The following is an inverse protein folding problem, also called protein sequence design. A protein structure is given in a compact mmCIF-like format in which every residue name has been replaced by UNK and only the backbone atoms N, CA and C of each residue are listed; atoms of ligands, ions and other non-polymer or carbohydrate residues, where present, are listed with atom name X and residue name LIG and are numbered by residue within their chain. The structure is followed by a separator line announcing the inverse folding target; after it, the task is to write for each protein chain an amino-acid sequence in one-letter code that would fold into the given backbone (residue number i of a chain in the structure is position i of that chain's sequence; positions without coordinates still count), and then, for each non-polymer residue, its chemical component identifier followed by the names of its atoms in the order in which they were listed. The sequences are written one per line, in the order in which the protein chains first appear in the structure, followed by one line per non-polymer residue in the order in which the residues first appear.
data_IF_441463656667
#
_entry.id   IF_441463656667
#
_cell.length_a   1.000
_cell.length_b   1.000
_cell.length_c   1.000
_cell.angle_alpha   90.00
_cell.angle_beta   90.00
_cell.angle_gamma   90.00
#
_symmetry.space_group_name_H-M   'P 1'
#
loop_
_entity.id
_entity.type
_entity.pdbx_description
1 polymer ?
#
# COMPACT_ATOMS: atom_id res chain seq x y z
N UNK A 1 45.46 69.89 15.99
CA UNK A 1 45.16 70.14 16.98
C UNK A 1 44.55 69.38 17.48
N UNK A 2 45.11 68.46 18.13
CA UNK A 2 44.79 67.85 19.71
C UNK A 2 45.74 66.36 20.35
N UNK A 3 45.95 66.57 20.82
CA UNK A 3 47.05 65.64 22.11
C UNK A 3 46.31 64.57 22.21
N UNK A 4 47.40 63.13 21.68
CA UNK A 4 47.21 62.02 21.83
C UNK A 4 48.42 61.54 23.48
N UNK A 5 47.23 61.69 24.60
CA UNK A 5 48.23 61.16 25.46
C UNK A 5 48.12 60.03 25.78
N UNK A 6 49.68 59.49 25.96
CA UNK A 6 50.26 58.71 26.17
C UNK A 6 49.82 57.42 27.92
N UNK A 7 49.48 56.52 27.66
CA UNK A 7 48.87 55.86 28.71
C UNK A 7 49.11 54.50 28.42
N UNK A 8 50.30 54.14 29.20
CA UNK A 8 50.90 52.59 29.59
C UNK A 8 49.76 51.79 30.11
N UNK A 9 49.62 50.34 29.63
CA UNK A 9 48.25 49.57 30.03
C UNK A 9 48.78 49.06 31.17
N UNK A 10 48.04 48.81 32.27
CA UNK A 10 48.22 47.96 33.78
C UNK A 10 47.43 47.00 33.30
N UNK A 11 48.12 45.41 33.91
CA UNK A 11 48.12 44.03 33.58
C UNK A 11 46.81 43.90 34.27
N UNK A 12 45.63 43.61 33.75
CA UNK A 12 44.73 42.69 34.23
C UNK A 12 44.64 40.63 34.68
N UNK A 13 44.45 40.95 35.96
CA UNK A 13 44.96 39.44 36.54
C UNK A 13 43.43 38.46 35.98
N UNK A 14 43.21 37.46 34.92
CA UNK A 14 42.63 36.73 34.55
C UNK A 14 42.23 35.84 34.97
N UNK A 15 41.39 35.54 35.71
CA UNK A 15 40.84 34.58 36.58
C UNK A 15 40.39 33.11 35.21
N UNK A 16 41.27 32.24 35.21
CA UNK A 16 40.85 31.04 34.56
C UNK A 16 40.04 29.92 35.44
N UNK A 17 38.83 30.26 35.05
CA UNK A 17 38.06 28.73 35.35
C UNK A 17 38.14 27.17 34.69
N UNK A 18 38.26 26.28 35.65
CA UNK A 18 38.77 25.36 34.17
C UNK A 18 37.61 24.75 33.99
N UNK A 19 37.46 24.70 32.54
CA UNK A 19 36.66 23.62 32.01
C UNK A 19 37.08 22.34 31.82
N UNK A 20 35.89 21.58 33.13
CA UNK A 20 36.18 19.91 32.84
C UNK A 20 35.92 19.40 31.48
N UNK A 21 36.97 18.70 30.93
CA UNK A 21 37.15 17.57 30.10
C UNK A 21 37.50 16.36 30.35
N UNK A 22 36.89 15.40 30.96
CA UNK A 22 37.13 14.03 31.59
C UNK A 22 37.65 13.10 30.02
N UNK A 23 39.39 13.02 30.37
CA UNK A 23 40.10 11.62 29.83
C UNK A 23 40.60 10.90 31.39
N UNK A 24 40.32 9.49 31.54
CA UNK A 24 40.77 9.42 32.22
C UNK A 24 42.33 8.47 32.03
N UNK A 25 42.72 7.96 32.82
CA UNK A 25 43.83 7.15 32.94
C UNK A 25 45.12 7.76 32.26
N UNK A 26 46.28 7.96 32.97
CA UNK A 26 47.61 7.98 32.51
C UNK A 26 48.33 8.35 33.50
N UNK A 27 49.15 7.59 34.53
CA UNK A 27 50.63 7.53 34.98
C UNK A 27 51.24 9.02 36.05
N UNK A 28 51.22 9.85 36.82
CA UNK A 28 52.38 10.67 37.22
C UNK A 28 53.64 9.61 36.67
N UNK A 29 54.34 10.38 35.64
CA UNK A 29 55.87 9.73 35.42
C UNK A 29 57.09 11.22 35.19
N UNK A 30 58.11 11.08 36.15
CA UNK A 30 58.66 12.52 35.61
C UNK A 30 59.52 12.23 34.65
N UNK A 31 61.26 12.50 34.71
CA UNK A 31 61.65 12.90 33.36
C UNK A 31 62.22 11.26 32.91
N UNK A 32 61.30 10.94 32.19
CA UNK A 32 61.44 9.31 31.30
C UNK A 32 62.57 9.43 30.40
N UNK A 33 63.57 8.73 31.84
CA UNK A 33 64.83 7.69 31.23
C UNK A 33 64.49 6.66 30.36
N UNK A 34 63.96 7.14 29.21
CA UNK A 34 63.39 6.52 27.75
C UNK A 34 64.61 5.24 27.18
N UNK A 35 65.28 4.57 27.40
CA UNK A 35 65.97 3.84 26.62
C UNK A 35 66.33 2.53 27.21
N UNK A 36 66.59 2.21 28.82
CA UNK A 36 66.72 1.35 29.37
C UNK A 36 66.27 -0.18 28.71
N UNK A 37 65.11 -0.27 28.23
CA UNK A 37 64.41 -1.16 27.84
C UNK A 37 64.62 -2.60 26.96
N UNK A 38 66.04 -1.32 26.02
CA UNK A 38 66.66 -2.23 25.07
C UNK A 38 68.13 -2.99 25.56
N UNK A 39 68.44 -2.29 26.68
CA UNK A 39 69.93 -2.33 26.95
C UNK A 39 70.13 -3.76 28.29
N UNK A 40 70.46 -5.07 27.58
CA UNK A 40 70.81 -5.92 28.55
C UNK A 40 72.26 -5.67 29.14
N UNK A 41 72.09 -6.03 30.40
CA UNK A 41 73.84 -5.81 31.08
C UNK A 41 74.48 -7.16 30.61
N UNK A 42 75.97 -6.83 30.37
CA UNK A 42 76.67 -8.22 29.92
C UNK A 42 76.77 -9.60 31.03
N UNK A 43 76.73 -9.06 32.21
CA UNK A 43 76.91 -9.61 33.63
C UNK A 43 76.23 -10.59 33.58
N UNK A 44 74.44 -9.99 33.49
CA UNK A 44 73.50 -11.11 33.05
C UNK A 44 73.63 -11.98 31.93
N UNK A 45 73.66 -11.92 30.89
CA UNK A 45 73.88 -12.07 29.64
C UNK A 45 74.77 -13.52 30.03
N UNK A 46 76.40 -13.34 30.45
CA UNK A 46 77.23 -13.93 30.90
C UNK A 46 76.56 -15.19 31.86
N UNK A 47 76.10 -14.76 33.07
CA UNK A 47 75.31 -15.85 34.03
C UNK A 47 74.42 -16.73 33.29
N UNK A 48 73.37 -16.06 32.55
CA UNK A 48 72.39 -16.77 31.81
C UNK A 48 73.15 -17.82 30.82
N UNK A 49 74.87 -17.40 30.24
CA UNK A 49 75.10 -18.46 29.45
C UNK A 49 75.66 -19.84 29.98
N UNK A 50 75.99 -19.48 31.02
CA UNK A 50 77.14 -20.11 32.07
C UNK A 50 76.37 -21.32 32.36
N UNK A 51 74.89 -20.68 33.34
CA UNK A 51 73.54 -21.52 33.64
C UNK A 51 73.24 -22.58 32.63
N UNK A 52 72.85 -21.57 31.17
CA UNK A 52 72.73 -22.70 30.27
C UNK A 52 73.59 -23.65 30.21
N UNK A 53 74.96 -23.29 29.75
CA UNK A 53 75.72 -24.91 29.74
C UNK A 53 76.00 -25.13 30.67
N UNK A 54 75.69 -25.25 32.07
CA UNK A 54 75.72 -26.07 33.21
C UNK A 54 74.31 -27.12 32.72
N UNK A 55 73.13 -26.35 32.59
CA UNK A 55 72.24 -26.93 32.62
C UNK A 55 72.41 -28.62 31.05
N UNK A 56 72.87 -27.37 30.50
CA UNK A 56 72.58 -28.63 28.90
C UNK A 56 73.92 -29.54 29.48
N UNK A 57 75.27 -29.42 29.84
CA UNK A 57 76.11 -30.24 30.30
C UNK A 57 75.31 -31.21 31.61
N UNK A 58 74.74 -30.59 32.45
CA UNK A 58 74.05 -31.48 33.43
C UNK A 58 73.13 -32.47 32.86
N UNK A 59 72.22 -32.26 31.81
CA UNK A 59 71.18 -33.35 31.54
C UNK A 59 72.24 -34.37 30.27
N UNK A 60 73.31 -33.77 29.64
CA UNK A 60 74.01 -34.59 29.25
C UNK A 60 74.54 -35.79 30.17
N UNK A 61 75.01 -35.29 31.48
CA UNK A 61 75.85 -35.89 32.28
C UNK A 61 74.78 -36.81 32.90
N UNK A 62 73.35 -36.44 33.01
CA UNK A 62 72.78 -38.16 33.73
C UNK A 62 71.91 -38.06 33.16
N UNK A 63 71.59 -38.09 31.96
CA UNK A 63 70.25 -38.52 31.23
C UNK A 63 70.99 -39.24 30.02
N UNK A 64 71.38 -38.47 29.07
CA UNK A 64 72.24 -39.44 27.81
C UNK A 64 73.24 -40.25 28.08
N UNK A 65 74.36 -39.64 28.92
CA UNK A 65 75.39 -40.57 28.70
C UNK A 65 74.89 -42.32 29.51
N UNK A 66 74.33 -42.40 30.31
CA UNK A 66 74.17 -43.84 30.93
C UNK A 66 72.98 -44.51 29.77
N UNK A 67 72.41 -44.19 29.41
CA UNK A 67 71.50 -44.99 28.48
C UNK A 67 71.53 -45.45 26.96
N UNK A 68 72.53 -44.64 26.23
CA UNK A 68 73.07 -44.94 24.88
C UNK A 68 74.48 -45.72 24.60
N UNK A 69 74.37 -46.17 23.69
CA UNK A 69 75.63 -46.71 23.11
C UNK A 69 77.20 -46.16 22.98
N UNK A 70 78.52 -46.93 23.36
CA UNK A 70 79.42 -45.68 23.32
C UNK A 70 79.72 -44.80 22.32
N UNK A 71 79.29 -45.06 21.13
CA UNK A 71 79.45 -44.84 19.73
C UNK A 71 78.50 -43.84 19.88
N UNK A 72 77.37 -43.91 19.99
CA UNK A 72 76.04 -42.18 20.15
C UNK A 72 77.12 -41.01 21.25
N UNK A 73 77.41 -41.81 22.14
CA UNK A 73 77.80 -41.52 23.44
C UNK A 73 79.24 -40.41 23.01
N UNK A 74 79.51 -40.92 22.03
CA UNK A 74 80.99 -40.07 21.57
C UNK A 74 80.30 -39.09 20.68
N UNK A 75 79.50 -39.31 19.80
CA UNK A 75 78.95 -38.02 18.76
C UNK A 75 78.40 -37.16 19.54
N UNK A 76 77.33 -37.19 20.78
CA UNK A 76 76.67 -36.32 21.60
C UNK A 76 77.42 -35.58 22.16
N UNK A 77 78.89 -36.20 23.24
CA UNK A 77 79.79 -35.56 23.41
C UNK A 77 80.09 -33.92 22.60
N UNK A 78 80.80 -34.95 21.21
CA UNK A 78 81.23 -33.64 19.88
C UNK A 78 80.48 -32.88 19.63
N UNK A 79 79.46 -33.17 19.79
CA UNK A 79 77.81 -32.07 19.08
C UNK A 79 77.81 -31.19 20.48
N UNK A 80 77.84 -31.58 21.38
CA UNK A 80 77.73 -30.71 22.97
C UNK A 80 79.14 -29.48 22.67
N UNK A 81 80.44 -30.16 22.60
CA UNK A 81 81.66 -29.36 22.86
C UNK A 81 81.37 -28.51 21.27
N UNK A 82 81.00 -29.06 20.49
CA UNK A 82 80.75 -27.54 19.18
C UNK A 82 79.76 -26.69 19.45
N UNK A 83 78.45 -27.01 19.86
CA UNK A 83 77.53 -26.07 19.78
C UNK A 83 77.77 -24.97 21.03
N UNK A 84 78.93 -25.75 22.44
CA UNK A 84 79.04 -24.65 23.50
C UNK A 84 80.25 -23.90 22.83
N UNK A 85 81.18 -24.12 22.31
CA UNK A 85 82.71 -23.54 21.53
C UNK A 85 81.77 -22.44 20.79
N UNK A 86 80.43 -22.71 20.34
CA UNK A 86 80.27 -21.80 18.89
C UNK A 86 79.65 -20.49 19.68
N UNK A 87 79.00 -20.67 20.63
CA UNK A 87 78.04 -20.21 21.63
C UNK A 87 79.07 -19.14 22.82
N UNK A 88 80.28 -19.49 23.16
CA UNK A 88 81.24 -18.55 23.60
C UNK A 88 82.01 -17.91 22.66
N UNK A 89 82.12 -18.65 21.47
CA UNK A 89 82.94 -17.21 20.67
C UNK A 89 82.05 -16.14 20.18
N UNK A 90 80.79 -16.70 20.00
CA UNK A 90 79.60 -15.27 20.20
C UNK A 90 79.82 -14.49 21.21
N UNK A 91 79.63 -14.88 22.25
CA UNK A 91 80.12 -14.19 23.58
C UNK A 91 81.41 -13.30 23.65
N UNK A 92 82.59 -14.11 23.44
CA UNK A 92 83.91 -13.86 23.22
C UNK A 92 83.79 -12.13 21.80
N UNK A 93 82.92 -12.93 21.19
CA UNK A 93 82.48 -11.33 20.01
C UNK A 93 82.06 -10.26 20.21
N UNK A 94 81.14 -10.60 21.45
CA UNK A 94 80.15 -9.19 22.10
C UNK A 94 81.19 -8.53 23.57
N UNK A 95 82.10 -9.35 23.67
CA UNK A 95 82.53 -8.82 24.85
C UNK A 95 83.60 -8.21 24.55
N UNK A 96 84.72 -8.41 23.38
CA UNK A 96 85.19 -7.60 22.30
C UNK A 96 84.65 -6.20 21.93
N UNK A 97 83.05 -6.21 21.58
CA UNK A 97 82.23 -5.38 21.29
C UNK A 97 81.92 -4.14 22.44
N UNK A 98 81.96 -4.97 23.66
CA UNK A 98 81.58 -3.91 24.58
C UNK A 98 82.47 -3.29 25.43
N UNK A 99 84.04 -3.41 24.94
CA UNK A 99 85.08 -2.22 25.02
C UNK A 99 84.81 -0.94 23.78
N UNK A 100 83.82 -1.18 23.14
CA UNK A 100 83.58 0.06 22.08
C UNK A 100 82.04 0.29 22.76
N UNK A 101 81.71 -0.15 23.84
CA UNK A 101 79.96 0.37 23.71
C UNK A 101 79.89 1.48 24.68
N UNK A 102 80.55 2.53 25.55
CA UNK A 102 80.85 3.40 25.89
C UNK A 102 80.49 4.40 24.86
N UNK A 103 81.27 4.40 23.99
CA UNK A 103 81.41 5.71 22.62
C UNK A 103 80.26 5.26 21.74
N UNK A 104 79.53 4.28 22.08
CA UNK A 104 78.13 3.71 21.29
C UNK A 104 77.09 4.38 21.78
N UNK A 105 77.13 4.35 23.65
CA UNK A 105 76.10 4.52 24.24
C UNK A 105 76.19 6.39 23.88
N UNK A 106 77.15 6.77 24.11
CA UNK A 106 77.39 8.42 23.78
C UNK A 106 77.04 9.12 22.94
N UNK A 107 77.04 8.44 21.74
CA UNK A 107 76.38 8.61 20.12
C UNK A 107 74.70 8.23 20.13
N UNK A 108 74.71 7.51 20.86
CA UNK A 108 73.02 6.72 20.79
C UNK A 108 72.44 8.31 21.67
N UNK A 109 73.29 8.64 23.25
CA UNK A 109 72.17 9.62 23.65
C UNK A 109 72.53 11.02 22.68
N UNK A 110 73.79 11.35 22.07
CA UNK A 110 74.01 12.04 21.43
C UNK A 110 72.06 12.39 20.09
N UNK A 111 72.26 10.99 19.81
CA UNK A 111 70.96 10.81 18.70
C UNK A 111 69.72 11.02 18.90
N UNK A 112 69.62 10.50 20.12
CA UNK A 112 68.43 10.11 20.93
C UNK A 112 67.68 12.03 21.44
N UNK A 113 68.74 12.59 21.49
CA UNK A 113 68.82 14.26 21.99
C UNK A 113 68.30 14.98 20.66
N UNK A 114 69.22 15.15 19.56
CA UNK A 114 68.91 15.48 18.06
C UNK A 114 67.29 14.90 17.72
N UNK A 115 66.95 13.60 17.95
CA UNK A 115 65.45 13.38 17.70
C UNK A 115 64.31 14.28 18.68
N UNK A 116 64.71 14.28 19.83
CA UNK A 116 63.73 15.07 20.53
C UNK A 116 64.07 16.67 20.22
N UNK A 117 64.80 17.04 19.54
CA UNK A 117 65.05 18.87 19.04
C UNK A 117 63.96 18.48 17.99
N UNK A 118 64.25 17.59 16.89
CA UNK A 118 63.68 17.44 15.64
C UNK A 118 62.56 17.66 15.51
N UNK A 119 61.75 17.08 16.69
CA UNK A 119 60.35 16.20 17.14
C UNK A 119 59.53 17.64 17.34
N UNK A 120 60.45 18.23 18.66
CA UNK A 120 59.84 19.67 19.25
C UNK A 120 59.97 20.74 18.03
N UNK A 121 60.95 20.82 16.61
CA UNK A 121 60.32 21.81 15.60
C UNK A 121 59.22 21.21 14.82
N UNK A 122 59.09 20.10 14.90
CA UNK A 122 57.61 19.88 13.67
C UNK A 122 56.56 20.06 14.80
N UNK A 123 56.87 19.71 15.72
CA UNK A 123 55.48 19.87 17.22
C UNK A 123 55.11 22.00 17.34
N UNK A 124 56.33 22.40 17.31
CA UNK A 124 56.11 23.86 17.64
C UNK A 124 55.40 24.12 16.09
N UNK A 125 55.67 23.83 14.81
CA UNK A 125 55.18 24.56 13.84
C UNK A 125 54.04 23.73 13.45
N UNK A 126 53.54 22.81 13.68
CA UNK A 126 52.07 22.18 13.91
C UNK A 126 51.25 22.84 15.16
N UNK A 127 51.63 23.36 15.96
CA UNK A 127 51.05 23.76 17.10
C UNK A 127 50.78 25.35 16.41
N UNK A 128 52.02 26.10 16.09
CA UNK A 128 51.88 27.40 15.34
C UNK A 128 50.46 27.24 13.99
N UNK A 129 50.58 26.39 13.38
CA UNK A 129 49.28 26.57 12.29
C UNK A 129 48.30 26.35 12.90
N UNK A 130 48.33 25.32 13.71
CA UNK A 130 46.61 25.31 14.26
C UNK A 130 45.89 26.07 14.66
N UNK A 131 47.15 26.77 15.61
CA UNK A 131 46.95 28.43 15.68
C UNK A 131 46.35 29.38 14.79
N UNK A 132 47.14 29.29 13.75
CA UNK A 132 46.89 30.06 12.77
C UNK A 132 45.42 29.82 12.48
N UNK A 133 45.50 28.43 11.79
CA UNK A 133 43.94 28.57 10.65
C UNK A 133 42.49 28.32 11.58
N UNK A 134 42.63 27.91 13.15
CA UNK A 134 41.26 27.37 13.77
C UNK A 134 41.19 28.91 14.60
N UNK A 135 42.33 28.71 15.77
CA UNK A 135 41.96 29.50 16.96
C UNK A 135 42.14 31.22 16.48
N UNK A 136 43.12 31.70 15.34
CA UNK A 136 42.75 33.44 14.74
C UNK A 136 41.16 33.62 14.29
N UNK A 137 41.39 32.05 13.59
CA UNK A 137 39.68 32.24 12.54
C UNK A 137 38.40 32.15 13.16
N UNK A 138 38.82 31.80 14.34
CA UNK A 138 37.52 31.85 15.42
C UNK A 138 37.06 33.40 16.41
N UNK A 139 38.37 33.34 16.84
CA UNK A 139 38.49 35.14 17.06
C UNK A 139 38.44 36.00 16.34
N UNK A 140 38.13 36.25 15.16
CA UNK A 140 37.62 36.98 13.35
C UNK A 140 36.37 37.13 13.83
N UNK A 141 35.46 38.17 14.11
CA UNK A 141 33.86 38.19 13.49
C UNK A 141 33.73 37.72 12.33
N UNK A 142 32.69 36.69 11.99
CA UNK A 142 32.22 36.60 10.60
C UNK A 142 31.73 38.18 9.88
N UNK A 143 32.02 37.85 8.56
CA UNK A 143 30.92 39.04 7.58
C UNK A 143 29.35 38.57 7.87
N UNK A 144 28.75 40.01 7.94
CA UNK A 144 27.45 39.87 8.40
C UNK A 144 26.75 39.83 7.31
N UNK A 145 25.59 39.14 6.70
CA UNK A 145 25.10 39.00 5.56
C UNK A 145 23.43 39.96 5.86
N UNK A 146 24.01 41.38 5.83
CA UNK A 146 22.55 42.23 5.92
C UNK A 146 21.83 42.21 5.27
N UNK A 147 21.72 41.83 3.77
CA UNK A 147 20.72 41.28 2.61
C UNK A 147 19.67 40.29 3.27
N UNK A 148 20.21 39.47 4.03
CA UNK A 148 19.02 38.35 4.86
C UNK A 148 18.38 39.11 5.96
N UNK A 149 19.14 39.57 7.09
CA UNK A 149 18.28 40.00 8.05
C UNK A 149 17.68 41.15 8.05
N UNK A 150 17.65 42.04 6.52
CA UNK A 150 16.58 42.86 6.25
C UNK A 150 15.61 41.86 5.71
N UNK A 151 15.47 41.24 4.39
CA UNK A 151 14.04 40.03 4.26
C UNK A 151 13.64 39.32 5.20
N UNK A 152 14.08 38.57 6.39
CA UNK A 152 13.87 38.38 8.09
C UNK A 152 12.74 39.20 8.76
N UNK A 153 13.61 40.69 8.61
CA UNK A 153 12.72 41.91 9.27
C UNK A 153 11.46 42.48 8.94
N UNK A 154 11.92 42.14 7.02
CA UNK A 154 10.65 43.11 6.88
C UNK A 154 9.50 42.06 6.31
N UNK A 155 9.73 41.15 5.49
CA UNK A 155 9.02 39.82 5.32
C UNK A 155 8.38 38.71 6.49
N UNK A 156 9.34 38.65 7.41
CA UNK A 156 8.81 37.98 8.56
C UNK A 156 9.59 36.23 8.41
N UNK A 157 10.09 36.00 6.80
CA UNK A 157 10.66 34.84 6.15
C UNK A 157 11.66 35.26 5.35
N UNK A 158 12.33 33.80 5.13
CA UNK A 158 13.38 33.80 3.85
C UNK A 158 13.13 33.27 2.86
N UNK A 159 13.53 34.45 1.65
CA UNK A 159 13.32 33.59 0.72
C UNK A 159 14.02 32.36 -0.45
N UNK A 160 14.93 32.82 -0.09
CA UNK A 160 15.76 31.37 -0.61
C UNK A 160 15.49 30.11 0.27
N UNK A 161 14.64 29.68 1.03
CA UNK A 161 14.58 28.54 1.88
C UNK A 161 13.99 27.69 0.60
N UNK A 162 14.43 26.60 0.47
CA UNK A 162 14.01 25.55 -0.54
C UNK A 162 12.34 25.70 -0.21
N UNK A 163 11.68 25.30 -1.59
CA UNK A 163 10.33 25.04 -0.70
C UNK A 163 9.97 23.29 -0.26
N UNK A 164 11.10 22.84 -0.02
CA UNK A 164 10.59 21.24 -0.02
C UNK A 164 10.96 21.19 1.43
N UNK A 165 11.85 22.21 2.21
CA UNK A 165 12.21 21.93 3.89
C UNK A 165 11.02 22.68 4.31
N UNK A 166 9.87 23.50 3.66
CA UNK A 166 9.00 24.28 3.75
C UNK A 166 7.80 23.77 3.69
N UNK A 167 7.44 22.60 2.97
CA UNK A 167 6.38 21.50 2.73
C UNK A 167 6.96 20.50 3.38
N UNK A 168 8.01 20.13 4.11
CA UNK A 168 7.94 19.24 4.92
C UNK A 168 7.68 19.53 6.61
N UNK A 169 7.96 20.83 6.86
CA UNK A 169 8.05 21.50 8.30
C UNK A 169 6.41 22.35 8.12
N UNK A 170 5.90 22.80 7.44
CA UNK A 170 4.65 23.70 8.10
C UNK A 170 3.72 22.80 7.28
N UNK A 171 2.62 22.65 7.72
CA UNK A 171 1.62 22.01 7.00
C UNK A 171 0.85 23.05 6.06
N UNK A 172 0.52 22.51 5.44
CA UNK A 172 -0.23 23.44 4.14
C UNK A 172 -1.31 24.33 4.76
N UNK A 173 -1.18 25.69 4.84
CA UNK A 173 -2.13 26.98 4.91
C UNK A 173 -3.63 25.70 4.65
N UNK A 174 -4.97 25.77 5.49
CA UNK A 174 -6.15 25.59 5.76
C UNK A 174 -7.01 25.42 4.30
N UNK A 175 -7.15 24.90 3.51
CA UNK A 175 -7.94 25.90 2.47
C UNK A 175 -9.30 26.26 3.27
N UNK A 176 -9.23 27.72 2.61
CA UNK A 176 -10.38 28.50 3.11
C UNK A 176 -12.06 28.07 2.83
N UNK A 177 -12.83 28.22 3.86
CA UNK A 177 -14.07 28.11 3.01
C UNK A 177 -14.82 28.59 1.67
N UNK A 178 -14.05 29.76 1.46
CA UNK A 178 -14.48 30.54 0.18
C UNK A 178 -14.24 30.01 -0.88
N UNK A 179 -12.37 29.48 -1.01
CA UNK A 179 -12.09 28.79 -1.83
C UNK A 179 -12.82 27.42 -2.44
N UNK A 180 -12.85 26.76 -1.05
CA UNK A 180 -13.68 25.61 -1.32
C UNK A 180 -14.43 25.63 -2.08
N UNK A 181 -15.51 26.68 -1.71
CA UNK A 181 -16.77 26.87 -2.94
C UNK A 181 -16.44 27.32 -4.06
N UNK A 182 -15.54 28.37 -3.96
CA UNK A 182 -15.09 28.59 -5.54
C UNK A 182 -14.76 27.40 -6.31
N UNK A 183 -13.94 26.54 -5.62
CA UNK A 183 -13.49 25.37 -6.69
C UNK A 183 -14.74 24.65 -6.90
N UNK A 184 -15.92 24.40 -5.59
CA UNK A 184 -17.02 23.03 -6.10
C UNK A 184 -17.31 23.84 -7.41
N UNK A 185 -17.49 25.04 -6.95
CA UNK A 185 -18.66 25.61 -8.15
C UNK A 185 -17.72 25.56 -10.38
N UNK A 186 -16.28 25.55 -9.93
CA UNK A 186 -15.35 25.64 -11.12
C UNK A 186 -15.76 23.93 -11.55
N UNK A 187 -15.89 23.29 -10.44
CA UNK A 187 -15.96 22.06 -10.87
C UNK A 187 -17.22 21.34 -11.50
N UNK A 188 -18.63 22.14 -10.90
CA UNK A 188 -19.58 22.13 -11.52
C UNK A 188 -19.09 22.58 -12.85
N UNK A 189 -18.82 23.61 -12.99
CA UNK A 189 -19.05 24.06 -14.40
C UNK A 189 -18.38 23.10 -15.61
N UNK A 190 -16.73 22.72 -15.12
CA UNK A 190 -16.45 21.63 -15.82
C UNK A 190 -17.40 20.30 -15.89
N UNK A 191 -17.98 19.89 -15.01
CA UNK A 191 -18.76 18.49 -14.84
C UNK A 191 -20.13 19.00 -16.23
N UNK A 192 -20.30 20.04 -16.09
CA UNK A 192 -21.33 20.69 -16.83
C UNK A 192 -21.19 20.53 -18.47
N UNK A 193 -19.93 21.58 -18.68
CA UNK A 193 -19.19 21.64 -20.18
C UNK A 193 -19.00 19.86 -20.64
N UNK A 194 -18.38 19.26 -20.18
CA UNK A 194 -17.97 17.78 -20.15
C UNK A 194 -19.72 17.06 -20.76
N UNK A 195 -20.38 17.19 -19.74
CA UNK A 195 -21.59 16.44 -19.86
C UNK A 195 -22.59 16.80 -21.58
N UNK A 196 -22.21 18.33 -21.83
CA UNK A 196 -22.46 18.71 -22.90
C UNK A 196 -22.01 18.34 -23.84
N UNK A 197 -20.36 18.36 -24.29
CA UNK A 197 -20.00 17.81 -25.05
C UNK A 197 -20.10 15.98 -25.32
N UNK A 198 -20.01 15.59 -24.56
CA UNK A 198 -20.77 14.15 -24.28
C UNK A 198 -21.45 13.69 -24.79
N UNK A 199 -21.72 12.31 -25.09
CA UNK A 199 -22.74 11.30 -25.67
C UNK A 199 -23.75 10.90 -24.68
N UNK A 200 -25.05 11.90 -24.23
CA UNK A 200 -25.69 10.97 -23.25
C UNK A 200 -26.56 10.11 -23.31
N UNK A 201 -26.71 9.05 -23.02
CA UNK A 201 -28.15 8.13 -23.00
C UNK A 201 -29.90 8.85 -22.70
N UNK A 202 -30.51 8.84 -23.34
CA UNK A 202 -31.20 9.00 -22.96
C UNK A 202 -32.39 8.65 -21.87
N UNK A 203 -31.59 7.64 -20.90
CA UNK A 203 -32.09 6.77 -19.91
C UNK A 203 -31.30 8.16 -18.88
N UNK A 204 -30.42 8.48 -19.08
CA UNK A 204 -29.32 9.07 -18.30
C UNK A 204 -29.53 10.53 -18.35
N UNK A 205 -31.09 11.68 -18.51
CA UNK A 205 -31.47 12.89 -18.51
C UNK A 205 -31.45 13.28 -17.41
N UNK A 206 -32.15 12.50 -16.19
CA UNK A 206 -32.50 13.49 -14.84
C UNK A 206 -31.01 13.28 -14.07
N UNK A 207 -30.62 13.89 -14.08
CA UNK A 207 -29.25 14.53 -13.42
C UNK A 207 -29.04 15.58 -12.93
N UNK A 208 -28.40 15.43 -11.30
CA UNK A 208 -28.13 17.22 -10.59
C UNK A 208 -27.13 16.95 -10.51
N UNK A 209 -26.55 17.96 -10.54
CA UNK A 209 -25.06 18.58 -10.35
C UNK A 209 -24.55 19.38 -9.49
N UNK A 210 -24.45 18.84 -7.82
CA UNK A 210 -24.22 19.56 -6.82
C UNK A 210 -22.95 19.46 -5.68
N UNK A 211 -22.35 20.27 -5.68
CA UNK A 211 -21.11 20.31 -4.64
C UNK A 211 -20.03 19.72 -5.69
N UNK A 212 -19.88 19.67 -6.89
CA UNK A 212 -18.76 18.77 -7.72
C UNK A 212 -18.79 17.40 -7.73
N UNK A 213 -19.99 17.32 -8.02
CA UNK A 213 -20.41 15.85 -8.47
C UNK A 213 -21.74 15.76 -9.31
N UNK A 214 -21.62 14.81 -10.07
CA UNK A 214 -22.88 14.57 -10.82
C UNK A 214 -23.70 13.41 -10.15
N UNK A 215 -25.21 13.73 -10.09
CA UNK A 215 -25.66 12.34 -9.30
C UNK A 215 -26.73 12.03 -10.15
N UNK A 216 -26.70 10.97 -11.56
CA UNK A 216 -27.31 10.13 -12.11
C UNK A 216 -28.46 9.45 -11.46
N UNK A 217 -29.87 9.81 -11.65
CA UNK A 217 -30.90 9.17 -11.56
C UNK A 217 -31.67 8.22 -11.77
N UNK A 218 -31.62 7.07 -12.22
CA UNK A 218 -32.19 6.01 -13.06
C UNK A 218 -34.06 5.43 -12.55
N UNK A 219 -34.64 5.55 -12.65
CA UNK A 219 -36.04 5.26 -12.38
C UNK A 219 -35.90 3.86 -12.12
N UNK A 220 -35.88 3.03 -10.26
CA UNK A 220 -36.01 1.97 -10.24
C UNK A 220 -34.74 1.07 -10.59
N UNK A 221 -33.80 1.46 -10.79
CA UNK A 221 -32.39 0.76 -11.18
C UNK A 221 -31.66 1.47 -9.99
N UNK A 222 -31.13 2.74 -10.18
CA UNK A 222 -29.73 2.74 -9.29
C UNK A 222 -29.75 4.65 -10.17
N UNK A 223 -29.27 5.17 -8.29
CA UNK A 223 -28.52 6.34 -8.38
C UNK A 223 -26.95 6.45 -8.09
N UNK A 224 -26.05 7.31 -9.15
CA UNK A 224 -24.69 7.07 -8.94
C UNK A 224 -24.08 8.27 -9.23
N UNK A 225 -23.27 8.89 -7.85
CA UNK A 225 -22.47 9.87 -7.96
C UNK A 225 -21.21 9.57 -8.55
N UNK A 226 -21.04 10.51 -9.54
CA UNK A 226 -19.71 10.72 -10.30
C UNK A 226 -19.20 12.57 -10.10
N UNK A 227 -17.81 11.77 -10.32
CA UNK A 227 -16.98 13.27 -10.18
C UNK A 227 -15.62 13.72 -11.15
N UNK A 228 -14.81 14.66 -11.03
CA UNK A 228 -13.59 14.62 -12.25
C UNK A 228 -12.87 15.16 -11.49
N UNK A 229 -11.38 15.42 -11.68
CA UNK A 229 -10.47 15.69 -10.72
C UNK A 229 -9.53 16.14 -11.28
N UNK A 230 -10.14 17.54 -12.63
CA UNK A 230 -9.68 17.95 -12.97
C UNK A 230 -10.15 18.89 -14.77
N UNK A 231 -9.59 19.70 -14.95
CA UNK A 231 -10.09 20.29 -16.58
C UNK A 231 -9.71 19.60 -17.70
N UNK A 232 -8.67 18.47 -17.69
CA UNK A 232 -8.35 18.41 -18.79
C UNK A 232 -9.04 17.13 -19.55
N UNK A 233 -9.11 16.79 -20.88
CA UNK A 233 -10.05 16.29 -21.54
C UNK A 233 -9.83 14.74 -21.33
N UNK A 234 -8.74 14.32 -20.62
CA UNK A 234 -8.08 13.47 -20.63
C UNK A 234 -8.41 12.50 -19.51
N UNK A 235 -8.65 13.36 -18.62
CA UNK A 235 -9.13 13.07 -16.77
C UNK A 235 -10.21 12.05 -16.73
N UNK A 236 -10.13 10.85 -16.57
CA UNK A 236 -11.38 9.87 -16.54
C UNK A 236 -11.98 10.70 -15.18
N UNK A 237 -13.27 9.68 -15.69
CA UNK A 237 -14.57 10.23 -14.33
C UNK A 237 -14.20 8.79 -13.15
N UNK A 238 -14.82 9.71 -11.71
CA UNK A 238 -14.86 8.83 -10.59
C UNK A 238 -15.49 8.41 -10.28
N UNK A 239 -15.99 7.52 -9.59
CA UNK A 239 -16.86 7.09 -8.91
C UNK A 239 -17.06 7.24 -7.21
N UNK A 240 -18.04 7.86 -6.77
CA UNK A 240 -17.86 8.56 -5.39
C UNK A 240 -18.94 7.13 -4.91
N UNK A 241 -20.29 7.12 -5.25
CA UNK A 241 -21.21 6.61 -4.33
C UNK A 241 -22.06 5.69 -5.53
N UNK A 242 -22.69 4.91 -5.08
CA UNK A 242 -23.71 4.05 -5.66
C UNK A 242 -24.53 3.38 -4.92
N UNK A 243 -26.10 4.31 -5.18
CA UNK A 243 -27.57 3.82 -4.73
C UNK A 243 -28.18 2.99 -4.98
N UNK A 244 -28.41 1.58 -4.99
CA UNK A 244 -28.86 0.74 -5.65
C UNK A 244 -30.40 1.12 -5.30
N UNK A 245 -31.37 1.07 -5.87
CA UNK A 245 -33.03 1.62 -5.95
C UNK A 245 -34.05 0.67 -5.91
N UNK A 246 -33.65 -0.73 -6.35
CA UNK A 246 -34.41 -2.02 -6.48
C UNK A 246 -34.82 -2.53 -5.31
N UNK A 247 -36.13 -2.23 -5.62
CA UNK A 247 -37.30 -2.18 -3.55
C UNK A 247 -38.42 -2.94 -3.83
N UNK A 248 -38.27 -4.10 -2.70
CA UNK A 248 -39.25 -5.34 -2.75
C UNK A 248 -40.18 -4.45 -2.09
N UNK A 249 -41.44 -4.60 -1.87
CA UNK A 249 -42.56 -4.22 -1.04
C UNK A 249 -43.22 -5.33 -0.52
N UNK A 250 -42.95 -6.56 -0.18
CA UNK A 250 -43.72 -7.55 0.64
C UNK A 250 -42.50 -7.81 1.12
N UNK A 251 -41.18 -7.69 1.20
CA UNK A 251 -40.01 -8.01 2.68
C UNK A 251 -39.69 -6.54 2.89
N UNK A 252 -40.78 -6.15 4.58
CA UNK A 252 -40.24 -4.70 4.67
C UNK A 252 -39.01 -4.15 4.78
N UNK A 253 -39.09 -3.22 3.63
CA UNK A 253 -38.35 -2.28 2.46
C UNK A 253 -36.54 -2.39 2.97
N UNK A 254 -36.34 -2.69 4.26
CA UNK A 254 -34.90 -2.29 4.09
C UNK A 254 -34.47 -3.30 5.48
N UNK A 255 -34.77 -3.86 6.07
CA UNK A 255 -34.35 -4.89 7.46
C UNK A 255 -33.21 -6.17 6.48
N UNK A 256 -34.09 -6.61 5.40
CA UNK A 256 -33.56 -7.65 4.61
C UNK A 256 -32.20 -7.36 3.42
N UNK A 257 -32.90 -5.86 2.96
CA UNK A 257 -31.54 -5.32 2.01
C UNK A 257 -30.27 -4.64 2.87
N UNK A 258 -30.29 -4.81 3.97
CA UNK A 258 -29.15 -4.26 5.09
C UNK A 258 -28.49 -5.72 5.05
N UNK A 259 -29.53 -7.08 5.32
CA UNK A 259 -29.21 -7.82 5.65
C UNK A 259 -28.20 -9.20 4.90
N UNK A 260 -28.58 -9.01 3.12
CA UNK A 260 -27.79 -9.94 2.14
C UNK A 260 -26.94 -9.16 1.37
N UNK A 261 -26.96 -7.75 1.27
CA UNK A 261 -26.45 -6.72 0.58
C UNK A 261 -25.76 -5.39 1.35
N UNK A 262 -25.82 -5.53 2.60
CA UNK A 262 -24.82 -4.87 3.42
C UNK A 262 -23.51 -5.54 3.60
N UNK A 263 -22.80 -6.79 2.56
CA UNK A 263 -21.22 -7.11 2.66
C UNK A 263 -20.43 -5.57 1.94
N UNK A 264 -19.86 -4.71 2.15
CA UNK A 264 -19.37 -3.78 1.95
C UNK A 264 -18.20 -4.25 0.71
N UNK A 265 -18.40 -5.61 0.94
CA UNK A 265 -17.03 -6.26 -0.08
C UNK A 265 -17.32 -6.15 -1.37
N UNK A 266 -18.91 -6.28 -1.55
CA UNK A 266 -19.53 -6.49 -3.06
C UNK A 266 -19.94 -5.23 -3.60
N UNK A 267 -20.14 -4.40 -2.84
CA UNK A 267 -20.37 -2.87 -3.05
C UNK A 267 -18.89 -2.37 -3.29
N UNK A 268 -17.84 -2.53 -2.52
CA UNK A 268 -16.24 -2.18 -2.91
C UNK A 268 -15.79 -2.99 -4.13
N UNK A 269 -15.97 -3.89 -4.08
CA UNK A 269 -15.49 -4.99 -5.61
C UNK A 269 -16.19 -4.59 -6.89
N UNK A 270 -17.55 -4.08 -6.51
CA UNK A 270 -18.62 -3.16 -7.71
C UNK A 270 -17.56 -1.68 -8.42
N UNK A 271 -17.43 -0.97 -6.90
CA UNK A 271 -17.25 0.17 -6.95
C UNK A 271 -15.34 0.15 -8.33
N UNK A 272 -14.45 -0.55 -7.66
CA UNK A 272 -13.34 -1.31 -7.96
C UNK A 272 -13.33 -1.31 -9.95
N UNK A 273 -14.58 -2.76 -9.43
CA UNK A 273 -14.86 -3.07 -11.46
C UNK A 273 -14.98 -1.81 -12.50
N UNK A 274 -16.18 -1.02 -11.71
CA UNK A 274 -16.34 0.35 -12.32
C UNK A 274 -14.90 1.31 -12.33
N UNK A 275 -14.65 1.59 -11.46
CA UNK A 275 -13.34 2.28 -11.78
C UNK A 275 -12.43 2.26 -12.38
N UNK A 276 -12.00 1.00 -12.81
CA UNK A 276 -11.02 0.49 -13.69
C UNK A 276 -11.64 0.50 -15.08
N UNK A 277 -13.05 0.26 -15.41
CA UNK A 277 -13.11 0.22 -16.53
C UNK A 277 -14.11 1.43 -16.88
N UNK A 278 -13.45 2.57 -15.97
CA UNK A 278 -13.46 4.47 -16.35
C UNK A 278 -12.32 4.95 -16.70
N UNK A 279 -11.23 3.95 -16.42
CA UNK A 279 -10.05 4.56 -16.63
C UNK A 279 -9.58 4.30 -18.00
N UNK A 280 -10.22 2.73 -18.91
CA UNK A 280 -9.60 2.49 -19.95
C UNK A 280 -10.42 2.73 -21.47
N UNK A 281 -11.52 3.03 -20.96
CA UNK A 281 -12.89 3.50 -22.17
C UNK A 281 -12.95 5.08 -22.82
N UNK A 282 -12.83 4.89 -23.92
CA UNK A 282 -13.21 6.32 -24.64
C UNK A 282 -14.71 6.72 -24.31
N UNK A 283 -15.73 5.93 -23.97
CA UNK A 283 -17.23 6.27 -23.46
C UNK A 283 -17.10 5.89 -21.92
N UNK A 284 -16.89 6.32 -21.59
CA UNK A 284 -17.13 6.13 -19.73
C UNK A 284 -18.56 6.10 -19.08
N UNK A 285 -19.26 6.73 -19.88
CA UNK A 285 -20.82 7.23 -19.04
C UNK A 285 -21.55 5.80 -19.79
N UNK A 286 -21.51 5.60 -20.92
CA UNK A 286 -22.30 4.40 -21.42
C UNK A 286 -21.84 2.94 -20.80
N UNK A 287 -20.64 2.78 -20.40
CA UNK A 287 -20.02 1.18 -20.02
C UNK A 287 -20.78 1.68 -18.60
N UNK A 288 -20.51 2.14 -17.98
CA UNK A 288 -20.67 2.68 -16.39
C UNK A 288 -22.58 2.28 -16.23
N UNK A 289 -23.49 3.16 -17.18
CA UNK A 289 -24.76 2.80 -17.70
C UNK A 289 -24.65 0.94 -17.49
N UNK A 290 -24.22 0.13 -18.65
CA UNK A 290 -24.43 -1.09 -19.25
C UNK A 290 -24.41 -1.67 -18.14
N UNK A 291 -22.97 -1.55 -17.23
CA UNK A 291 -22.43 -2.46 -15.80
C UNK A 291 -23.51 -2.19 -14.93
N UNK A 292 -23.80 -1.36 -14.67
CA UNK A 292 -24.67 -0.70 -13.36
C UNK A 292 -26.48 -1.29 -13.82
N UNK A 293 -26.71 -1.53 -15.30
CA UNK A 293 -28.07 -1.89 -16.01
C UNK A 293 -27.30 -3.35 -15.75
N UNK A 294 -26.74 -3.96 -16.46
CA UNK A 294 -26.50 -5.56 -16.38
C UNK A 294 -26.59 -6.32 -15.20
N UNK A 295 -26.12 -5.28 -13.83
CA UNK A 295 -26.03 -5.56 -12.30
C UNK A 295 -27.68 -5.73 -11.98
N UNK A 296 -28.21 -4.56 -12.39
CA UNK A 296 -29.46 -4.05 -11.77
C UNK A 296 -30.55 -5.20 -12.35
N UNK A 297 -30.18 -5.72 -13.62
CA UNK A 297 -31.34 -6.59 -13.76
C UNK A 297 -30.66 -8.01 -13.20
N UNK A 298 -29.30 -7.99 -13.00
CA UNK A 298 -29.25 -9.24 -12.90
C UNK A 298 -29.92 -9.81 -11.26
N UNK A 299 -29.73 -8.47 -10.52
CA UNK A 299 -30.24 -8.13 -8.78
C UNK A 299 -31.88 -8.36 -8.98
N UNK A 300 -32.21 -7.75 -10.39
CA UNK A 300 -34.11 -7.85 -10.27
C UNK A 300 -34.77 -9.23 -10.67
N UNK A 301 -34.10 -10.08 -11.48
CA UNK A 301 -33.96 -11.44 -11.30
C UNK A 301 -33.98 -11.88 -10.22
N UNK A 302 -32.88 -12.25 -9.35
CA UNK A 302 -32.64 -13.09 -7.96
C UNK A 302 -33.46 -12.42 -7.09
N UNK A 303 -34.15 -11.44 -7.11
CA UNK A 303 -35.19 -11.19 -6.26
C UNK A 303 -36.28 -11.75 -6.59
N UNK A 304 -36.53 -11.73 -8.10
CA UNK A 304 -37.75 -12.15 -8.51
C UNK A 304 -38.03 -14.37 -8.50
N UNK A 305 -36.66 -14.72 -8.38
CA UNK A 305 -36.34 -16.09 -8.05
C UNK A 305 -36.37 -16.07 -6.46
N UNK A 306 -36.06 -15.41 -5.52
CA UNK A 306 -35.93 -15.36 -4.38
C UNK A 306 -38.01 -15.20 -3.90
N UNK A 307 -38.74 -14.56 -4.29
CA UNK A 307 -40.08 -14.24 -4.26
C UNK A 307 -40.73 -15.92 -4.98
N UNK A 308 -40.27 -16.16 -5.80
CA UNK A 308 -41.19 -17.48 -6.20
C UNK A 308 -41.24 -18.55 -5.42
N UNK A 309 -39.37 -18.70 -4.68
CA UNK A 309 -39.24 -19.73 -4.14
C UNK A 309 -39.96 -19.80 -2.90
N UNK A 310 -40.37 -18.30 -2.46
CA UNK A 310 -41.15 -18.13 -0.86
C UNK A 310 -42.12 -18.51 -1.09
N UNK A 311 -42.95 -18.43 -2.38
CA UNK A 311 -44.33 -18.31 -3.27
C UNK A 311 -44.34 -19.71 -3.13
N UNK A 312 -43.73 -20.42 -3.43
CA UNK A 312 -43.87 -22.24 -3.10
C UNK A 312 -43.85 -22.90 -2.15
N UNK A 313 -43.02 -22.14 -1.14
CA UNK A 313 -43.17 -22.70 0.32
C UNK A 313 -43.94 -22.35 1.20
N UNK A 314 -44.69 -21.02 0.73
CA UNK A 314 -45.83 -20.42 1.82
C UNK A 314 -46.98 -20.53 1.38
N UNK A 315 -47.46 -20.85 -0.08
CA UNK A 315 -48.60 -20.67 -0.46
C UNK A 315 -49.52 -21.89 -1.70
N UNK A 316 -48.76 -21.77 -2.46
CA UNK A 316 -48.58 -22.26 -4.12
C UNK A 316 -47.93 -23.49 -4.21
N UNK A 317 -47.53 -24.81 -3.68
CA UNK A 317 -46.46 -25.80 -3.11
C UNK A 317 -47.04 -26.45 -4.78
N UNK A 318 -47.95 -26.97 -5.49
CA UNK A 318 -48.09 -28.22 -5.96
C UNK A 318 -49.13 -27.27 -7.45
N UNK A 319 -48.82 -25.94 -7.20
CA UNK A 319 -49.34 -25.34 -8.29
C UNK A 319 -48.18 -24.66 -9.43
N UNK A 320 -47.04 -24.07 -9.01
CA UNK A 320 -46.02 -23.70 -9.47
C UNK A 320 -44.68 -24.00 -9.22
N UNK A 321 -44.30 -24.05 -10.33
CA UNK A 321 -42.41 -24.59 -10.39
C UNK A 321 -41.63 -23.72 -10.46
N UNK A 322 -40.50 -23.74 -10.30
CA UNK A 322 -39.33 -23.12 -11.16
C UNK A 322 -38.84 -24.48 -11.95
N UNK A 323 -38.88 -23.80 -13.56
CA UNK A 323 -38.41 -25.17 -14.79
C UNK A 323 -37.03 -24.72 -15.00
N UNK A 324 -36.37 -23.73 -14.79
CA UNK A 324 -34.55 -22.87 -14.80
C UNK A 324 -34.67 -21.62 -14.64
N UNK A 325 -33.64 -21.80 -14.01
CA UNK A 325 -33.04 -20.03 -13.09
C UNK A 325 -31.53 -20.54 -13.98
N UNK A 326 -31.00 -19.28 -14.86
CA UNK A 326 -30.22 -18.35 -15.07
C UNK A 326 -29.61 -17.24 -14.74
N UNK A 327 -28.42 -17.24 -13.70
CA UNK A 327 -28.65 -15.82 -12.81
C UNK A 327 -28.19 -15.01 -14.07
N UNK A 328 -28.45 -14.10 -14.25
CA UNK A 328 -28.72 -12.93 -15.71
C UNK A 328 -29.16 -12.86 -16.85
N UNK A 329 -29.39 -14.18 -16.63
CA UNK A 329 -30.38 -14.44 -17.91
C UNK A 329 -31.53 -14.60 -18.55
N UNK A 330 -31.94 -16.04 -17.41
CA UNK A 330 -33.50 -16.74 -17.48
C UNK A 330 -34.07 -16.74 -16.61
N UNK A 331 -35.28 -16.58 -16.20
CA UNK A 331 -35.72 -17.38 -15.16
C UNK A 331 -36.82 -18.00 -16.09
N UNK A 332 -37.78 -19.37 -15.56
CA UNK A 332 -38.70 -19.89 -16.35
C UNK A 332 -39.53 -20.69 -15.21
N UNK A 333 -40.62 -20.06 -15.00
CA UNK A 333 -42.05 -20.53 -13.91
C UNK A 333 -42.66 -21.42 -14.78
N UNK A 334 -42.88 -22.52 -14.47
CA UNK A 334 -44.05 -23.06 -14.94
C UNK A 334 -45.40 -23.15 -13.99
N UNK A 335 -46.71 -22.59 -14.12
CA UNK A 335 -47.64 -22.80 -13.24
C UNK A 335 -48.95 -23.55 -13.53
N UNK A 336 -49.99 -23.95 -12.91
CA UNK A 336 -50.67 -25.16 -13.15
C UNK A 336 -50.66 -26.20 -13.92
N UNK A 337 -49.51 -26.88 -13.50
CA UNK A 337 -48.79 -28.15 -13.68
C UNK A 337 -50.30 -29.10 -14.16
N UNK A 338 -51.11 -29.35 -12.42
CA UNK A 338 -52.04 -30.53 -12.25
C UNK A 338 -53.48 -30.32 -13.21
N UNK A 339 -53.66 -29.22 -14.44
CA UNK A 339 -54.48 -29.29 -15.48
C UNK A 339 -54.02 -30.75 -16.23
N UNK A 340 -52.49 -30.68 -16.44
CA UNK A 340 -51.83 -30.92 -17.70
C UNK A 340 -51.69 -32.46 -17.27
N UNK A 341 -51.65 -33.01 -16.04
CA UNK A 341 -51.21 -34.05 -15.56
C UNK A 341 -52.70 -35.19 -15.29
N UNK A 342 -53.47 -34.48 -15.24
CA UNK A 342 -55.11 -35.36 -15.15
C UNK A 342 -56.14 -35.15 -16.29
N UNK A 343 -55.19 -34.82 -17.55
CA UNK A 343 -55.92 -34.56 -19.17
C UNK A 343 -55.45 -36.03 -19.56
N UNK A 344 -54.37 -36.67 -19.14
CA UNK A 344 -53.75 -38.08 -20.20
C UNK A 344 -54.69 -39.24 -20.22
N UNK A 345 -56.23 -39.17 -20.14
CA UNK A 345 -57.40 -40.12 -20.32
C UNK A 345 -58.18 -39.61 -20.94
N UNK A 346 -58.63 -38.62 -22.08
CA UNK A 346 -59.21 -38.40 -22.95
C UNK A 346 -58.59 -37.98 -24.17
N UNK A 347 -59.84 -38.30 -25.12
CA UNK A 347 -58.94 -38.96 -26.58
C UNK A 347 -58.55 -37.38 -27.49
N UNK A 348 -59.25 -35.89 -26.88
CA UNK A 348 -58.92 -35.13 -27.78
C UNK A 348 -58.62 -33.42 -26.97
N UNK A 349 -57.29 -33.36 -27.05
CA UNK A 349 -56.85 -31.97 -26.92
C UNK A 349 -55.72 -30.92 -28.28
N UNK A 350 -56.08 -29.92 -28.41
CA UNK A 350 -54.94 -29.13 -29.15
C UNK A 350 -53.75 -29.43 -28.71
N UNK A 351 -52.51 -29.50 -29.51
CA UNK A 351 -51.49 -28.64 -29.76
C UNK A 351 -50.56 -28.49 -28.60
N UNK A 352 -51.52 -27.12 -28.10
CA UNK A 352 -51.08 -26.12 -27.24
C UNK A 352 -51.40 -26.97 -26.04
N UNK A 353 -52.09 -27.82 -25.26
CA UNK A 353 -52.02 -27.72 -23.84
C UNK A 353 -51.09 -29.07 -23.53
N UNK A 354 -50.00 -29.37 -24.67
CA UNK A 354 -48.88 -30.13 -24.47
C UNK A 354 -47.78 -29.60 -23.48
N UNK A 355 -47.14 -28.46 -23.90
CA UNK A 355 -46.42 -27.56 -23.30
C UNK A 355 -46.25 -27.05 -22.12
N UNK A 356 -47.49 -27.29 -21.39
CA UNK A 356 -47.34 -26.71 -20.50
C UNK A 356 -47.56 -24.83 -20.42
N UNK A 357 -48.21 -24.59 -19.31
CA UNK A 357 -48.14 -23.11 -18.97
C UNK A 357 -47.09 -22.51 -18.20
N UNK A 358 -46.14 -22.02 -19.21
CA UNK A 358 -45.24 -21.19 -18.63
C UNK A 358 -45.18 -20.04 -18.62
N UNK A 359 -44.13 -19.42 -17.83
CA UNK A 359 -43.65 -17.98 -17.77
C UNK A 359 -42.51 -17.89 -17.61
N UNK A 360 -41.67 -17.00 -18.34
CA UNK A 360 -39.73 -16.54 -18.82
C UNK A 360 -40.15 -15.29 -18.72
N UNK A 361 -39.40 -14.76 -17.62
CA UNK A 361 -38.42 -13.53 -17.41
C UNK A 361 -37.56 -13.77 -18.22
N UNK A 362 -36.72 -13.21 -19.17
CA UNK A 362 -35.46 -12.83 -19.84
C UNK A 362 -35.19 -11.87 -19.93
N UNK A 363 -33.76 -11.56 -20.01
CA UNK A 363 -32.63 -10.47 -19.69
C UNK A 363 -32.82 -9.98 -21.93
N UNK A 364 -33.66 -8.81 -22.56
CA UNK A 364 -33.12 -8.72 -23.97
C UNK A 364 -31.79 -8.99 -24.53
N UNK A 365 -31.20 -9.67 -25.09
CA UNK A 365 -30.13 -10.26 -25.88
C UNK A 365 -29.62 -9.07 -26.80
N UNK A 366 -30.32 -7.96 -27.38
CA UNK A 366 -29.86 -7.31 -28.88
C UNK A 366 -30.08 -5.65 -28.06
N UNK A 367 -30.70 -5.35 -27.03
CA UNK A 367 -30.35 -4.37 -26.30
C UNK A 367 -30.43 -4.54 -24.69
N UNK A 368 -29.03 -3.93 -24.32
CA UNK A 368 -28.52 -3.81 -23.24
C UNK A 368 -29.30 -2.92 -22.26
N UNK A 369 -29.96 -1.72 -22.55
CA UNK A 369 -31.13 -0.69 -22.36
C UNK A 369 -32.44 -0.94 -21.90
N UNK A 370 -32.71 -1.98 -22.81
CA UNK A 370 -34.29 -2.29 -22.36
C UNK A 370 -34.74 -3.15 -21.54
N UNK A 371 -35.47 -2.70 -20.23
CA UNK A 371 -36.30 -3.52 -19.31
C UNK A 371 -36.49 -4.97 -19.65
N UNK A 372 -36.34 -6.48 -18.75
CA UNK A 372 -36.39 -7.33 -18.51
C UNK A 372 -38.01 -7.63 -19.68
N UNK A 373 -37.82 -8.50 -20.18
CA UNK A 373 -38.81 -8.90 -21.07
C UNK A 373 -39.47 -10.42 -20.67
N UNK A 374 -41.13 -10.13 -20.83
CA UNK A 374 -41.84 -11.35 -20.59
C UNK A 374 -42.11 -12.16 -20.86
N UNK A 375 -41.96 -13.84 -21.94
CA UNK A 375 -42.62 -14.26 -22.25
C UNK A 375 -43.35 -15.34 -21.94
N UNK A 376 -44.66 -15.19 -22.00
CA UNK A 376 -45.43 -16.37 -22.02
C UNK A 376 -45.43 -17.53 -23.02
N UNK A 377 -46.09 -18.70 -22.58
CA UNK A 377 -45.82 -19.79 -23.28
C UNK A 377 -47.21 -20.50 -22.39
N UNK A 378 -48.09 -20.57 -23.35
CA UNK A 378 -48.42 -20.24 -25.30
C UNK A 378 -48.54 -18.57 -25.01
N UNK A 379 -48.04 -18.00 -26.00
CA UNK A 379 -47.87 -16.67 -26.07
C UNK A 379 -49.54 -16.33 -26.27
N UNK A 380 -49.12 -14.75 -24.84
CA UNK A 380 -50.61 -14.28 -24.76
C UNK A 380 -50.83 -12.98 -25.88
N UNK A 381 -52.00 -12.69 -26.32
CA UNK A 381 -51.96 -11.87 -27.41
C UNK A 381 -51.80 -10.39 -26.79
N UNK A 382 -51.07 -9.76 -28.60
CA UNK A 382 -49.69 -8.55 -28.58
C UNK A 382 -50.32 -7.64 -27.97
N UNK A 383 -51.49 -7.27 -27.35
CA UNK A 383 -52.04 -6.40 -26.13
C UNK A 383 -51.87 -6.86 -24.88
N UNK A 384 -51.90 -8.06 -24.57
CA UNK A 384 -51.55 -8.68 -23.08
C UNK A 384 -50.22 -8.72 -23.05
N UNK A 385 -49.27 -8.95 -23.39
CA UNK A 385 -47.91 -8.83 -23.36
C UNK A 385 -47.76 -7.57 -23.20
N UNK A 386 -48.01 -6.61 -24.13
CA UNK A 386 -47.40 -5.02 -23.47
C UNK A 386 -48.13 -4.48 -22.08
N UNK A 387 -49.40 -5.37 -21.78
CA UNK A 387 -49.56 -5.18 -20.49
C UNK A 387 -48.69 -5.94 -19.22
N UNK A 388 -48.74 -6.84 -19.37
CA UNK A 388 -47.62 -7.89 -18.82
C UNK A 388 -46.30 -7.03 -18.67
N UNK A 389 -45.82 -6.47 -19.63
CA UNK A 389 -44.47 -6.02 -19.91
C UNK A 389 -44.29 -4.57 -19.20
N UNK A 390 -45.86 -3.71 -19.04
CA UNK A 390 -46.38 -2.34 -18.24
C UNK A 390 -46.55 -2.87 -16.34
N UNK A 391 -46.82 -4.04 -16.42
CA UNK A 391 -46.60 -4.48 -14.89
C UNK A 391 -45.23 -4.53 -14.01
N UNK A 392 -44.08 -4.89 -14.81
CA UNK A 392 -42.55 -4.68 -14.67
C UNK A 392 -42.30 -3.52 -14.16
N UNK A 393 -42.79 -2.59 -15.26
CA UNK A 393 -42.32 -0.96 -15.29
C UNK A 393 -43.16 -0.81 -14.32
N UNK A 394 -44.27 -1.30 -13.58
CA UNK A 394 -44.97 -0.49 -12.34
C UNK A 394 -43.92 -0.44 -11.13
N UNK A 395 -44.39 0.31 -10.59
CA UNK A 395 -44.00 0.93 -9.37
C UNK A 395 -43.24 -0.26 -7.89
N UNK A 396 -43.89 -1.50 -8.39
CA UNK A 396 -43.55 -2.75 -7.10
C UNK A 396 -43.06 -3.66 -8.50
N UNK A 397 -41.87 -4.96 -8.23
CA UNK A 397 -41.49 -5.57 -8.76
C UNK A 397 -42.22 -7.03 -7.64
N UNK A 398 -43.30 -7.67 -7.72
CA UNK A 398 -44.07 -8.56 -7.73
C UNK A 398 -44.08 -9.59 -8.41
N UNK A 399 -43.71 -10.78 -8.11
CA UNK A 399 -43.63 -11.73 -8.63
C UNK A 399 -45.12 -12.66 -8.71
N UNK A 400 -45.60 -12.18 -7.12
CA UNK A 400 -47.28 -12.49 -6.90
C UNK A 400 -48.33 -11.76 -8.21
N UNK A 401 -47.89 -10.59 -8.08
CA UNK A 401 -48.58 -9.88 -8.89
C UNK A 401 -48.51 -10.06 -10.32
N UNK A 402 -47.65 -10.48 -10.72
CA UNK A 402 -47.39 -11.07 -12.19
C UNK A 402 -47.74 -11.81 -12.32
N UNK A 403 -47.67 -12.93 -11.58
CA UNK A 403 -48.62 -14.43 -11.93
C UNK A 403 -49.97 -14.23 -11.59
N UNK A 404 -50.50 -13.45 -10.71
CA UNK A 404 -51.79 -13.36 -10.52
C UNK A 404 -52.40 -12.17 -11.70
N UNK A 405 -51.65 -11.65 -12.51
CA UNK A 405 -52.07 -10.62 -13.35
C UNK A 405 -52.34 -11.69 -14.88
N UNK A 406 -50.94 -12.94 -14.88
CA UNK A 406 -50.95 -13.46 -15.62
C UNK A 406 -52.15 -14.66 -15.77
N UNK A 407 -52.67 -15.25 -14.56
CA UNK A 407 -53.57 -15.99 -14.28
C UNK A 407 -54.81 -15.40 -14.68
N UNK A 408 -55.11 -14.52 -14.49
CA UNK A 408 -56.26 -13.60 -14.91
C UNK A 408 -56.80 -13.70 -16.11
N UNK A 409 -55.71 -12.93 -17.02
CA UNK A 409 -55.51 -12.76 -18.34
C UNK A 409 -55.89 -14.57 -19.05
N UNK A 410 -55.20 -15.45 -18.50
CA UNK A 410 -55.20 -16.67 -19.39
C UNK A 410 -56.71 -17.00 -18.85
N UNK A 411 -57.16 -16.74 -17.42
CA UNK A 411 -58.63 -17.50 -17.19
C UNK A 411 -59.71 -16.80 -17.82
N UNK A 412 -59.56 -15.80 -18.48
CA UNK A 412 -60.08 -14.69 -19.03
C UNK A 412 -60.40 -14.97 -20.45
N UNK A 413 -58.99 -15.27 -21.61
CA UNK A 413 -58.84 -15.77 -22.37
C UNK A 413 -59.93 -17.34 -22.56
N UNK A 414 -59.87 -18.38 -22.20
CA UNK A 414 -60.11 -19.69 -21.64
C UNK A 414 -61.54 -19.23 -21.46
N UNK A 415 -61.70 -18.57 -20.89
CA UNK A 415 -63.63 -18.10 -21.03
C UNK A 415 -64.20 -17.54 -21.86
N UNK A 416 -63.45 -16.92 -22.75
CA UNK A 416 -63.48 -16.44 -24.45
C UNK A 416 -64.20 -17.65 -25.18
N UNK A 417 -62.62 -18.42 -25.13
CA UNK A 417 -62.70 -20.11 -25.98
C UNK A 417 -63.93 -20.64 -25.42
N UNK A 418 -63.95 -20.92 -24.54
CA UNK A 418 -65.62 -21.70 -24.19
C UNK A 418 -66.57 -21.17 -24.31
N UNK A 419 -66.74 -19.66 -23.92
CA UNK A 419 -67.96 -19.24 -24.98
C UNK A 419 -68.41 -19.45 -26.10
N UNK A 420 -67.12 -18.97 -27.03
CA UNK A 420 -67.13 -19.20 -28.60
C UNK A 420 -67.66 -21.27 -28.76
N UNK A 421 -67.16 -21.41 -28.15
CA UNK A 421 -67.17 -23.15 -28.38
C UNK A 421 -69.03 -23.42 -27.81
N UNK A 422 -69.32 -23.16 -26.95
CA UNK A 422 -70.64 -22.84 -26.10
C UNK A 422 -71.78 -21.68 -27.28
N UNK A 423 -71.35 -20.94 -27.88
CA UNK A 423 -72.00 -20.03 -29.21
C UNK A 423 -71.77 -20.90 -30.07
N UNK A 424 -71.12 -22.08 -30.37
CA UNK A 424 -70.44 -22.95 -31.63
C UNK A 424 -71.86 -24.05 -31.53
N UNK A 425 -72.30 -24.26 -29.83
CA UNK A 425 -72.74 -25.67 -29.94
C UNK A 425 -74.73 -25.38 -29.21
N UNK A 426 -75.04 -24.11 -28.70
CA UNK A 426 -76.25 -23.50 -28.55
C UNK A 426 -76.61 -22.10 -29.63
N UNK A 427 -76.80 -21.73 -30.54
CA UNK A 427 -76.96 -20.98 -31.74
C UNK A 427 -77.96 -20.11 -30.85
N UNK A 428 -78.71 -19.87 -29.48
CA UNK A 428 -80.10 -19.02 -29.25
C UNK A 428 -79.94 -18.64 -28.08
N UNK A 429 -78.70 -18.53 -27.07
CA UNK A 429 -78.42 -17.94 -25.95
C UNK A 429 -76.90 -17.06 -26.13
N UNK A 430 -77.32 -15.86 -25.24
CA UNK A 430 -76.30 -14.95 -25.37
C UNK A 430 -75.63 -15.07 -23.70
N UNK A 431 -74.73 -15.89 -23.48
CA UNK A 431 -73.61 -16.12 -22.37
C UNK A 431 -73.16 -14.79 -21.97
N UNK A 432 -73.08 -13.88 -20.72
CA UNK A 432 -72.27 -12.76 -20.52
C UNK A 432 -71.80 -13.11 -19.84
N UNK A 433 -70.18 -12.74 -20.15
CA UNK A 433 -69.14 -13.41 -18.45
C UNK A 433 -69.29 -11.99 -17.86
N UNK A 434 -69.65 -12.47 -16.81
CA UNK A 434 -69.05 -11.72 -15.78
C UNK A 434 -68.23 -12.47 -14.71
N UNK A 435 -66.61 -11.77 -15.05
CA UNK A 435 -65.58 -11.73 -14.16
C UNK A 435 -65.55 -10.67 -13.48
N UNK A 436 -65.63 -10.73 -11.98
CA UNK A 436 -65.48 -9.62 -10.93
C UNK A 436 -63.98 -9.42 -10.56
#
# INVERSE_FOLDING_TARGET
TENLGTMAPVPLEGLQTPVANSVAQGGLGGPQEGNRGGMMSLAMLIDFIVQRTYHELTVLANCKLPRKTDMERKIEIYNFATRTRQLFVRLLALVKWANSASKVEKSARIMNFLDKQSLLFVETADMLARMARETLVQARLPNFHIPAAVEVLTTGTYGRLPACIREKIVPPDPITPSEKRNTLLRLNQVIQHRLVTGNLLPQMKNLKIENGRVTFHVQHEFEVALTVMGDGPNIPWRLLEIDILVEDKETGGRQLMEKHWSTPLQVQYIHQLIQSRLVDNPQPLTEVYNCLHFFCQSLQLEVLYSQTLRLMRDRLDDHIHVDEYVPGKCLVVSYWRELTSKGKEQVNKDLRSELGYKLTVQVDVHDPARPLAVLHVPSLGNKESEIADRAIRSEVLSMERLLVHTIYVRTRSRLNDIKLELQGMLKDVECNIFLD
#
